data_IF_032713012243
#
_entry.id   IF_032713012243
#
_cell.length_a   1.000
_cell.length_b   1.000
_cell.length_c   1.000
_cell.angle_alpha   90.00
_cell.angle_beta   90.00
_cell.angle_gamma   90.00
#
_symmetry.space_group_name_H-M   'P 1'
#
loop_
_entity.id
_entity.type
_entity.pdbx_description
1 polymer ?
#
# COMPACT_ATOMS: atom_id res chain seq x y z
N UNK A 1 -1.59 12.04 34.56
CA UNK A 1 -1.02 13.51 34.90
C UNK A 1 -2.44 14.74 34.63
N UNK A 2 -2.18 14.64 33.44
CA UNK A 2 -3.21 15.83 32.84
C UNK A 2 -4.48 15.60 33.08
N UNK A 3 -5.32 14.27 33.26
CA UNK A 3 -6.51 14.47 33.60
C UNK A 3 -6.60 14.98 35.06
N UNK A 4 -6.16 14.23 35.81
CA UNK A 4 -6.12 14.57 37.68
C UNK A 4 -5.72 16.18 37.75
N UNK A 5 -5.06 16.67 37.21
CA UNK A 5 -4.37 18.38 37.31
C UNK A 5 -5.97 18.75 36.91
N UNK A 6 -6.44 18.97 35.30
CA UNK A 6 -7.89 19.19 35.28
C UNK A 6 -9.00 19.07 36.47
N UNK A 7 -8.88 17.63 37.06
CA UNK A 7 -10.10 17.42 37.93
C UNK A 7 -9.75 18.02 39.09
N UNK A 8 -8.91 18.44 39.82
CA UNK A 8 -8.36 19.38 40.51
C UNK A 8 -8.83 20.68 40.20
N UNK A 9 -8.45 21.73 39.33
CA UNK A 9 -9.39 22.75 38.72
C UNK A 9 -10.63 22.67 39.02
N UNK A 10 -11.26 21.94 38.29
CA UNK A 10 -12.90 21.64 37.96
C UNK A 10 -13.36 21.08 39.49
N UNK A 11 -13.02 20.42 39.96
CA UNK A 11 -13.23 20.51 41.72
C UNK A 11 -13.47 21.35 42.47
N UNK A 12 -12.17 22.17 42.15
CA UNK A 12 -11.76 23.34 43.11
C UNK A 12 -13.19 24.49 42.85
N UNK A 13 -13.14 24.62 41.11
CA UNK A 13 -14.21 25.32 40.70
C UNK A 13 -15.56 25.74 41.17
N UNK A 14 -16.49 23.74 41.18
CA UNK A 14 -17.60 23.19 42.23
C UNK A 14 -17.67 23.88 43.54
N UNK A 15 -16.85 23.62 44.37
CA UNK A 15 -16.50 23.68 45.34
C UNK A 15 -15.80 25.87 45.60
N UNK A 16 -16.69 26.68 44.86
CA UNK A 16 -16.39 27.63 44.52
C UNK A 16 -15.23 28.98 45.42
N UNK A 17 -14.25 27.85 45.37
CA UNK A 17 -12.78 28.07 46.21
C UNK A 17 -11.69 28.76 45.22
N UNK A 18 -12.24 28.83 43.74
CA UNK A 18 -11.12 29.30 43.03
C UNK A 18 -10.86 30.90 42.86
N UNK A 19 -9.91 31.67 43.10
CA UNK A 19 -9.38 32.82 42.67
C UNK A 19 -9.57 33.35 40.95
N UNK A 20 -9.71 34.19 40.75
CA UNK A 20 -10.25 35.00 39.31
C UNK A 20 -9.18 34.92 38.55
N UNK A 21 -8.50 34.97 38.81
CA UNK A 21 -6.87 34.00 38.07
C UNK A 21 -6.96 32.77 37.32
N UNK A 22 -7.04 31.96 38.52
CA UNK A 22 -7.32 30.61 38.45
C UNK A 22 -9.12 30.01 37.58
N UNK A 23 -9.73 31.01 37.30
CA UNK A 23 -11.31 30.64 36.35
C UNK A 23 -10.80 30.49 35.22
N UNK A 24 -9.48 31.34 34.65
CA UNK A 24 -9.58 30.58 33.02
C UNK A 24 -8.62 29.32 33.07
N UNK A 25 -7.79 28.94 33.68
CA UNK A 25 -7.46 27.53 34.00
C UNK A 25 -8.42 26.50 34.41
N UNK A 26 -9.80 26.37 34.74
CA UNK A 26 -10.93 25.84 35.09
C UNK A 26 -11.40 25.63 33.93
N UNK A 27 -11.56 26.93 33.19
CA UNK A 27 -12.24 26.68 31.57
C UNK A 27 -11.18 25.31 30.89
N UNK A 28 -10.21 25.98 30.80
CA UNK A 28 -9.11 25.02 30.25
C UNK A 28 -9.20 23.65 30.28
N UNK A 29 -9.04 23.14 31.64
CA UNK A 29 -9.14 22.05 32.27
C UNK A 29 -10.29 21.30 31.65
N UNK A 30 -11.45 21.71 31.92
CA UNK A 30 -12.87 21.77 31.07
C UNK A 30 -12.94 21.15 30.03
N UNK A 31 -12.41 22.10 28.88
CA UNK A 31 -11.98 22.11 27.41
C UNK A 31 -11.34 20.39 27.08
N UNK A 32 -10.17 20.33 27.71
CA UNK A 32 -9.32 19.41 27.66
C UNK A 32 -9.68 17.46 28.13
N UNK A 33 -10.73 17.58 29.38
CA UNK A 33 -11.08 17.42 29.71
C UNK A 33 -12.31 16.77 29.03
N UNK A 34 -13.20 17.09 28.64
CA UNK A 34 -14.23 16.81 27.60
C UNK A 34 -13.68 16.30 26.45
N UNK A 35 -12.85 17.14 25.47
CA UNK A 35 -11.87 16.51 24.77
C UNK A 35 -11.66 15.14 24.61
N UNK A 36 -10.70 14.93 26.02
CA UNK A 36 -10.63 13.58 25.64
C UNK A 36 -11.36 12.31 26.47
N UNK A 37 -12.27 12.70 27.43
CA UNK A 37 -13.69 12.37 26.98
C UNK A 37 -14.40 11.55 25.85
N UNK A 38 -14.59 13.00 24.91
CA UNK A 38 -14.92 12.11 23.49
C UNK A 38 -14.09 11.49 22.50
N UNK A 39 -12.77 11.21 22.89
CA UNK A 39 -11.72 10.65 22.24
C UNK A 39 -12.01 9.26 23.07
N UNK A 40 -11.84 9.09 24.36
CA UNK A 40 -12.13 7.41 25.00
C UNK A 40 -13.53 7.57 25.11
N UNK A 41 -14.53 7.81 24.52
CA UNK A 41 -15.73 7.41 24.31
C UNK A 41 -15.59 6.81 23.07
N UNK A 42 -14.88 7.26 22.44
CA UNK A 42 -14.87 7.05 20.52
C UNK A 42 -14.10 5.54 20.56
N UNK A 43 -12.81 5.88 21.57
CA UNK A 43 -11.93 4.72 21.11
C UNK A 43 -12.87 3.53 22.19
N UNK A 44 -13.06 3.56 23.40
CA UNK A 44 -14.21 2.33 23.73
C UNK A 44 -15.18 1.61 23.05
N UNK A 45 -15.78 2.58 22.24
CA UNK A 45 -16.38 2.06 21.38
C UNK A 45 -15.98 1.28 19.74
N UNK A 46 -15.16 1.85 19.42
CA UNK A 46 -14.30 1.36 18.30
C UNK A 46 -13.85 -0.01 18.76
N UNK A 47 -13.41 0.06 20.28
CA UNK A 47 -12.36 -1.22 20.66
C UNK A 47 -13.98 -2.90 21.01
N UNK A 48 -14.81 -2.17 21.80
CA UNK A 48 -16.02 -2.84 21.53
C UNK A 48 -17.04 -3.29 20.73
N UNK A 49 -16.93 -2.86 19.66
CA UNK A 49 -17.25 -2.74 18.10
C UNK A 49 -16.39 -3.59 17.36
N UNK A 50 -15.24 -3.05 17.02
CA UNK A 50 -13.96 -3.64 15.98
C UNK A 50 -14.51 -2.43 15.00
N UNK A 51 -14.92 -1.42 14.54
CA UNK A 51 -15.39 -0.44 14.17
C UNK A 51 -14.26 0.07 12.92
N UNK A 52 -13.12 -0.08 13.75
CA UNK A 52 -12.04 0.80 12.58
C UNK A 52 -11.41 -0.91 12.23
N UNK A 53 -11.66 -1.73 12.05
CA UNK A 53 -10.87 -3.29 11.61
C UNK A 53 -11.91 -3.51 10.41
N UNK A 54 -13.59 -3.27 10.53
CA UNK A 54 -14.62 -3.44 9.71
C UNK A 54 -14.25 -2.57 8.49
N UNK A 55 -13.96 -0.95 8.94
CA UNK A 55 -13.87 0.02 8.26
C UNK A 55 -12.97 -0.36 7.09
N UNK A 56 -11.56 -0.64 7.51
CA UNK A 56 -10.37 -0.47 7.15
C UNK A 56 -10.78 -1.53 6.06
N UNK A 57 -11.37 -2.45 6.44
CA UNK A 57 -11.21 -4.16 5.42
C UNK A 57 -12.36 -3.34 4.42
N UNK A 58 -13.44 -3.32 4.75
CA UNK A 58 -14.67 -2.32 3.70
C UNK A 58 -13.88 -1.45 2.76
N UNK A 59 -13.00 -0.20 3.35
CA UNK A 59 -11.88 0.35 2.67
C UNK A 59 -11.22 -0.34 1.38
N UNK A 60 -10.18 -1.72 1.79
CA UNK A 60 -9.42 -2.42 1.17
C UNK A 60 -10.54 -2.95 -0.08
N UNK A 61 -12.10 -3.58 0.84
CA UNK A 61 -12.36 -4.21 -1.03
C UNK A 61 -13.24 -3.03 -1.61
N UNK A 62 -13.24 -1.78 -0.88
CA UNK A 62 -13.90 -1.13 -2.66
C UNK A 62 -12.55 -0.47 -3.04
N UNK A 63 -11.18 -0.81 -2.49
CA UNK A 63 -10.13 -0.92 -3.75
C UNK A 63 -9.95 -1.52 -4.57
N UNK A 64 -10.08 -3.20 -3.90
CA UNK A 64 -9.67 -3.90 -5.01
C UNK A 64 -10.73 -4.59 -5.41
N UNK A 65 -12.14 -4.05 -5.09
CA UNK A 65 -13.24 -4.24 -6.57
C UNK A 65 -13.68 -3.17 -7.51
N UNK A 66 -12.23 -2.35 -7.63
CA UNK A 66 -11.70 -0.99 -8.65
C UNK A 66 -10.69 -1.72 -9.64
N UNK A 67 -10.24 -2.44 -8.79
CA UNK A 67 -8.77 -2.99 -9.71
C UNK A 67 -8.66 -4.24 -9.57
N UNK A 68 -9.60 -5.42 -9.38
CA UNK A 68 -9.99 -6.75 -9.95
C UNK A 68 -11.55 -6.78 -10.32
N UNK A 69 -10.78 -7.74 -11.62
CA UNK A 69 -12.18 -7.83 -12.91
C UNK A 69 -13.42 -9.13 -11.80
N UNK A 70 -14.74 -8.94 -11.89
CA UNK A 70 -15.49 -10.05 -11.49
C UNK A 70 -15.10 -10.95 -12.30
N UNK A 71 -14.78 -11.13 -13.80
CA UNK A 71 -14.88 -11.98 -14.57
C UNK A 71 -12.71 -11.89 -15.25
N UNK A 72 -13.29 -13.40 -15.52
CA UNK A 72 -11.08 -12.77 -16.43
C UNK A 72 -11.82 -12.52 -18.23
N UNK A 73 -10.85 -11.04 -18.14
CA UNK A 73 -10.80 -11.14 -19.08
C UNK A 73 -9.93 -11.92 -20.37
N UNK A 74 -10.60 -11.22 -21.66
CA UNK A 74 -9.51 -12.27 -22.80
C UNK A 74 -8.27 -11.42 -22.67
N UNK A 75 -7.28 -12.59 -23.38
CA UNK A 75 -6.06 -12.01 -23.50
C UNK A 75 -5.31 -11.43 -24.14
N UNK A 76 -5.01 -10.08 -23.91
CA UNK A 76 -4.82 -8.54 -24.37
C UNK A 76 -3.09 -8.41 -24.26
N UNK A 77 -1.65 -8.04 -25.09
CA UNK A 77 -1.11 -7.59 -24.62
C UNK A 77 -0.73 -6.53 -23.81
N UNK A 78 -0.48 -6.82 -22.87
CA UNK A 78 -0.05 -5.91 -21.92
C UNK A 78 1.42 -4.68 -21.48
N UNK A 79 2.02 -6.39 -21.51
CA UNK A 79 3.71 -5.38 -21.32
C UNK A 79 4.41 -5.69 -22.54
N UNK A 80 4.73 -4.00 -23.21
CA UNK A 80 5.52 -3.76 -24.24
C UNK A 80 6.66 -4.71 -23.90
N UNK A 81 6.99 -4.66 -25.64
CA UNK A 81 8.61 -5.90 -25.53
C UNK A 81 9.50 -4.48 -25.10
N UNK A 82 9.96 -3.34 -25.31
CA UNK A 82 10.76 -2.81 -24.94
C UNK A 82 10.85 -2.56 -23.10
N UNK A 83 9.75 -2.78 -22.23
CA UNK A 83 10.07 -3.02 -20.72
C UNK A 83 10.90 -4.16 -20.62
N UNK A 84 10.81 -5.75 -21.58
CA UNK A 84 11.52 -6.84 -21.11
C UNK A 84 12.86 -6.84 -22.21
N UNK A 85 13.29 -5.85 -23.41
CA UNK A 85 14.12 -5.40 -24.15
C UNK A 85 14.91 -4.74 -22.84
N UNK A 86 14.66 -3.70 -22.35
CA UNK A 86 15.50 -2.63 -21.45
C UNK A 86 15.76 -3.96 -20.11
N UNK A 87 15.13 -4.33 -19.52
CA UNK A 87 15.40 -5.59 -18.63
C UNK A 87 16.72 -6.34 -19.14
N UNK A 88 16.70 -6.78 -19.97
CA UNK A 88 17.28 -7.84 -20.57
C UNK A 88 18.97 -7.49 -20.73
N UNK A 89 18.66 -5.95 -21.52
CA UNK A 89 20.05 -4.89 -21.52
C UNK A 89 20.74 -4.85 -20.43
N UNK A 90 20.17 -4.33 -19.60
CA UNK A 90 20.87 -4.22 -18.15
C UNK A 90 20.82 -5.20 -17.35
N UNK A 91 20.56 -6.55 -17.53
CA UNK A 91 20.99 -7.57 -17.61
C UNK A 91 22.48 -8.57 -18.17
N UNK A 92 22.76 -7.86 -19.14
CA UNK A 92 23.21 -8.52 -19.86
C UNK A 92 23.07 -9.68 -20.84
N UNK A 93 21.78 -9.99 -21.08
CA UNK A 93 21.39 -11.02 -21.37
C UNK A 93 20.95 -10.62 -23.03
N UNK A 94 21.44 -11.78 -23.78
CA UNK A 94 20.94 -12.12 -24.93
C UNK A 94 19.05 -11.96 -25.28
N UNK A 95 18.65 -10.83 -25.82
CA UNK A 95 16.79 -10.93 -26.09
C UNK A 95 16.88 -11.77 -26.80
N UNK A 96 15.69 -13.02 -26.15
CA UNK A 96 15.74 -13.94 -27.08
C UNK A 96 14.39 -13.79 -27.95
N UNK A 97 15.06 -14.62 -29.37
CA UNK A 97 14.05 -14.95 -30.25
C UNK A 97 12.53 -15.58 -30.02
N UNK A 98 11.66 -14.93 -31.18
CA UNK A 98 10.04 -14.64 -30.64
C UNK A 98 9.81 -16.15 -30.67
N UNK A 99 10.84 -17.74 -30.96
CA UNK A 99 10.96 -18.86 -30.75
C UNK A 99 11.05 -19.06 -28.86
N UNK A 100 11.91 -18.36 -28.35
CA UNK A 100 12.54 -19.42 -27.22
C UNK A 100 11.78 -18.65 -25.96
N UNK A 101 11.67 -19.64 -24.83
CA UNK A 101 11.11 -19.41 -23.39
C UNK A 101 12.48 -18.61 -22.72
N UNK A 102 11.71 -16.98 -22.00
CA UNK A 102 12.45 -16.26 -21.06
C UNK A 102 12.71 -17.20 -20.06
N UNK A 103 14.03 -16.67 -19.87
CA UNK A 103 14.67 -17.16 -17.99
C UNK A 103 13.39 -17.28 -16.73
N UNK A 104 13.14 -18.23 -16.12
CA UNK A 104 11.99 -17.75 -15.41
C UNK A 104 12.36 -16.51 -13.96
N UNK A 105 13.87 -16.01 -14.18
CA UNK A 105 14.00 -14.77 -13.54
C UNK A 105 13.05 -13.93 -13.32
N UNK A 106 12.84 -13.99 -15.32
CA UNK A 106 12.23 -12.56 -15.62
C UNK A 106 11.08 -12.67 -15.11
N UNK A 107 10.45 -13.77 -15.01
CA UNK A 107 8.89 -13.63 -14.60
C UNK A 107 9.31 -13.30 -12.63
N UNK A 108 10.23 -13.48 -11.89
CA UNK A 108 11.05 -12.82 -10.29
C UNK A 108 10.46 -11.71 -10.68
N UNK A 109 11.70 -11.09 -11.54
CA UNK A 109 11.61 -8.94 -11.85
C UNK A 109 10.78 -8.83 -12.21
N UNK A 110 9.59 -9.29 -12.92
CA UNK A 110 8.15 -8.56 -13.13
C UNK A 110 7.15 -9.16 -12.09
N UNK A 111 7.69 -9.85 -11.09
CA UNK A 111 6.60 -9.82 -9.77
C UNK A 111 7.10 -8.29 -9.05
N UNK A 112 8.78 -8.26 -8.70
CA UNK A 112 9.56 -7.58 -8.34
C UNK A 112 8.94 -6.03 -8.42
N UNK A 113 9.12 -5.37 -9.76
CA UNK A 113 9.29 -3.55 -9.96
C UNK A 113 7.70 -3.61 -10.95
N UNK A 114 7.10 -4.85 -10.66
CA UNK A 114 5.74 -4.65 -11.43
C UNK A 114 4.46 -5.04 -10.24
N UNK A 115 4.44 -6.29 -9.43
CA UNK A 115 3.04 -6.66 -9.41
C UNK A 115 3.26 -6.38 -7.84
N UNK A 116 4.31 -6.55 -7.43
CA UNK A 116 4.49 -5.63 -6.02
C UNK A 116 4.18 -4.09 -5.12
N UNK A 117 4.38 -3.37 -6.71
CA UNK A 117 4.07 -2.21 -6.79
C UNK A 117 2.61 -1.45 -7.00
N UNK A 118 1.61 -3.00 -7.55
CA UNK A 118 0.35 -2.33 -7.22
C UNK A 118 0.11 -1.62 -5.81
N UNK A 119 -1.48 -1.45 -5.23
CA UNK A 119 -2.05 -0.72 -4.14
C UNK A 119 -2.01 -2.04 -3.56
N UNK A 120 -2.03 -1.55 -2.46
CA UNK A 120 -2.40 -2.55 -1.23
C UNK A 120 -3.36 -4.02 -1.27
N UNK A 121 -3.12 -5.46 -1.32
CA UNK A 121 -3.62 -6.44 -1.48
C UNK A 121 -4.03 -7.29 -2.98
N UNK A 122 -3.63 -5.77 -3.69
CA UNK A 122 -3.92 -5.99 -5.38
C UNK A 122 -3.54 -7.31 -5.50
N UNK A 123 -1.95 -7.57 -5.17
CA UNK A 123 -1.27 -8.59 -5.81
C UNK A 123 -1.87 -9.64 -5.01
N UNK A 124 -1.95 -9.96 -3.44
CA UNK A 124 -2.65 -10.94 -2.91
C UNK A 124 -3.95 -11.58 -3.17
N UNK A 125 -4.78 -10.67 -4.30
CA UNK A 125 -5.84 -11.12 -4.82
C UNK A 125 -5.98 -11.82 -5.97
N UNK A 126 -5.00 -11.01 -7.13
CA UNK A 126 -4.49 -11.60 -7.93
C UNK A 126 -4.28 -12.69 -7.88
N UNK A 127 -3.03 -13.29 -7.16
CA UNK A 127 -2.67 -15.34 -6.46
C UNK A 127 -4.00 -15.55 -6.46
N UNK A 128 -4.96 -15.25 -5.24
CA UNK A 128 -6.21 -15.61 -5.13
C UNK A 128 -6.99 -16.08 -6.66
N UNK A 129 -6.65 -15.43 -7.11
CA UNK A 129 -7.71 -15.26 -8.93
C UNK A 129 -7.06 -16.08 -9.59
N UNK A 130 -6.10 -16.57 -9.95
CA UNK A 130 -5.06 -17.28 -10.75
C UNK A 130 -4.18 -18.30 -9.95
N UNK A 131 -4.57 -18.85 -9.34
CA UNK A 131 -3.57 -19.90 -8.26
C UNK A 131 -2.31 -20.48 -9.42
N UNK A 132 -1.33 -20.90 -8.66
CA UNK A 132 -0.60 -21.92 -9.12
C UNK A 132 -0.59 -23.10 -9.32
N UNK A 133 -0.69 -23.60 -10.76
CA UNK A 133 -1.49 -25.17 -11.18
C UNK A 133 -0.53 -26.14 -11.20
N UNK A 134 0.63 -26.08 -11.28
CA UNK A 134 2.20 -26.63 -10.96
C UNK A 134 3.76 -25.49 -10.80
N UNK A 135 4.62 -25.85 -10.65
CA UNK A 135 5.12 -25.13 -9.43
C UNK A 135 5.85 -24.29 -10.81
N UNK A 136 5.83 -23.21 -10.71
CA UNK A 136 6.06 -21.68 -11.21
C UNK A 136 5.59 -21.99 -12.69
N UNK A 137 4.04 -22.00 -12.90
CA UNK A 137 2.90 -22.02 -13.82
C UNK A 137 1.74 -22.05 -13.32
N UNK A 138 0.91 -21.14 -13.50
CA UNK A 138 0.10 -20.29 -13.76
C UNK A 138 -1.27 -20.98 -14.99
N UNK A 139 -2.34 -21.04 -14.53
CA UNK A 139 -3.60 -20.87 -15.65
C UNK A 139 -3.40 -19.53 -16.81
N UNK A 140 -3.52 -18.60 -16.36
CA UNK A 140 -3.73 -17.21 -16.94
C UNK A 140 -3.15 -16.54 -16.20
N UNK A 141 -2.55 -15.08 -16.81
CA UNK A 141 -1.47 -13.98 -16.63
C UNK A 141 -2.89 -13.22 -16.01
N UNK A 142 -1.99 -12.51 -14.50
CA UNK A 142 -2.80 -11.76 -13.92
C UNK A 142 -3.29 -10.34 -14.31
N UNK A 143 -2.39 -9.59 -15.20
CA UNK A 143 -3.47 -8.61 -16.18
C UNK A 143 -4.99 -9.12 -16.57
N UNK A 144 -4.82 -10.20 -16.82
CA UNK A 144 -6.41 -10.64 -17.22
C UNK A 144 -7.00 -10.61 -16.44
N UNK A 145 -7.11 -10.29 -14.93
CA UNK A 145 -7.94 -10.52 -13.90
C UNK A 145 -8.15 -8.53 -13.47
N UNK A 146 -7.19 -8.04 -14.14
CA UNK A 146 -7.51 -6.81 -13.59
C UNK A 146 -8.42 -5.91 -14.83
N UNK A 147 -9.25 -4.85 -13.82
CA UNK A 147 -10.19 -4.38 -14.61
C UNK A 147 -10.01 -3.26 -15.50
N UNK A 148 -10.40 -3.19 -16.75
CA UNK A 148 -10.25 -2.55 -17.68
C UNK A 148 -9.75 -0.59 -18.12
N UNK A 149 -10.71 -0.16 -16.59
CA UNK A 149 -10.80 1.30 -16.82
C UNK A 149 -9.74 1.57 -15.56
N UNK A 150 -9.64 0.95 -14.67
CA UNK A 150 -8.59 1.28 -13.50
C UNK A 150 -7.20 0.59 -13.23
N UNK A 151 -7.84 -0.81 -13.45
CA UNK A 151 -6.54 -1.96 -12.80
C UNK A 151 -5.67 -1.99 -14.34
N UNK A 152 -5.61 -1.83 -15.36
CA UNK A 152 -4.90 -2.19 -16.37
C UNK A 152 -4.44 -0.78 -16.64
N UNK A 153 -5.02 0.11 -16.60
CA UNK A 153 -4.61 2.07 -16.89
C UNK A 153 -3.42 2.34 -15.78
N UNK A 154 -3.75 1.87 -14.71
CA UNK A 154 -2.65 1.75 -13.59
C UNK A 154 -1.46 0.68 -14.13
N UNK A 155 -1.16 -0.43 -14.61
CA UNK A 155 -0.35 -1.26 -14.58
C UNK A 155 -0.07 -0.70 -15.85
N UNK A 156 -0.26 0.03 -16.87
CA UNK A 156 0.22 0.65 -18.12
C UNK A 156 1.02 1.89 -17.36
N UNK A 157 0.50 2.92 -17.24
CA UNK A 157 1.00 4.09 -16.59
C UNK A 157 2.06 3.31 -15.49
N UNK A 158 2.00 2.50 -14.44
CA UNK A 158 3.28 1.96 -14.08
C UNK A 158 4.34 0.69 -14.69
N UNK A 159 4.17 0.64 -15.69
CA UNK A 159 4.98 -0.15 -16.96
C UNK A 159 6.05 1.04 -17.66
N UNK A 160 5.27 2.14 -18.06
CA UNK A 160 5.89 3.14 -18.96
C UNK A 160 7.13 4.15 -18.17
N UNK A 161 6.76 4.26 -16.63
CA UNK A 161 7.08 4.54 -15.50
C UNK A 161 8.67 4.01 -15.29
N UNK A 162 8.61 2.00 -15.32
CA UNK A 162 9.82 1.85 -14.77
C UNK A 162 10.66 1.31 -15.92
N UNK A 163 9.82 1.40 -17.08
CA UNK A 163 10.69 1.45 -18.12
C UNK A 163 11.43 2.54 -18.95
N UNK A 164 10.52 3.69 -18.32
CA UNK A 164 11.97 4.97 -18.08
C UNK A 164 13.01 5.10 -17.13
N UNK A 165 13.03 4.05 -16.14
CA UNK A 165 13.76 4.63 -15.04
C UNK A 165 14.41 3.57 -16.02
N UNK A 166 14.60 2.55 -16.53
CA UNK A 166 15.20 1.50 -17.08
C UNK A 166 16.36 1.93 -18.46
N UNK A 167 15.66 2.68 -19.21
CA UNK A 167 16.36 3.36 -20.26
C UNK A 167 16.90 4.88 -19.66
N UNK A 168 16.96 5.27 -18.81
CA UNK A 168 17.91 6.34 -17.89
C UNK A 168 18.98 5.60 -16.95
N UNK A 169 19.29 4.57 -16.80
CA UNK A 169 19.94 3.78 -16.47
C UNK A 169 21.13 2.98 -17.12
N UNK A 170 22.35 2.85 -16.63
CA UNK A 170 23.35 2.40 -17.45
C UNK A 170 23.66 0.76 -16.94
N UNK A 171 23.21 0.62 -15.93
CA UNK A 171 22.95 -0.39 -15.31
C UNK A 171 22.40 -1.06 -14.39
N UNK A 172 22.19 -2.56 -14.18
CA UNK A 172 20.64 -3.18 -12.93
C UNK A 172 20.83 -2.16 -12.13
N UNK A 173 22.16 -1.70 -11.08
CA UNK A 173 22.27 -1.12 -9.83
C UNK A 173 21.75 0.00 -9.58
N UNK A 174 22.48 0.78 -10.69
CA UNK A 174 21.72 2.34 -10.97
C UNK A 174 20.09 2.36 -11.27
N UNK A 175 19.41 1.10 -11.85
CA UNK A 175 18.05 1.07 -12.01
C UNK A 175 17.56 1.12 -10.53
N UNK A 176 17.83 0.09 -9.79
CA UNK A 176 17.57 -0.52 -8.78
C UNK A 176 17.18 0.76 -7.55
N UNK A 177 18.79 1.52 -7.71
CA UNK A 177 18.71 2.96 -7.26
C UNK A 177 17.54 3.45 -7.39
N UNK A 178 17.18 4.24 -8.61
CA UNK A 178 16.76 5.27 -9.17
C UNK A 178 15.18 4.87 -9.11
N UNK A 179 15.14 3.13 -9.20
CA UNK A 179 13.79 2.51 -8.96
C UNK A 179 13.48 2.83 -7.44
N UNK A 180 14.17 2.42 -6.15
CA UNK A 180 13.69 2.66 -4.91
C UNK A 180 13.45 3.71 -4.45
N UNK A 181 13.96 4.68 -5.00
CA UNK A 181 14.32 6.24 -4.76
C UNK A 181 12.75 7.04 -5.07
N UNK A 182 12.40 6.58 -6.54
CA UNK A 182 11.00 6.94 -7.06
C UNK A 182 9.89 6.49 -6.42
N UNK A 183 9.73 5.15 -6.21
CA UNK A 183 8.79 4.43 -5.76
C UNK A 183 8.97 4.83 -4.24
N UNK A 184 9.80 5.43 -3.37
CA UNK A 184 9.53 5.48 -1.95
C UNK A 184 9.52 3.99 -1.59
N UNK A 185 9.94 2.57 -1.92
CA UNK A 185 10.11 1.35 -1.30
C UNK A 185 11.15 1.67 -0.06
N UNK A 186 10.01 2.36 1.08
CA UNK A 186 10.47 2.63 2.87
C UNK A 186 10.99 0.67 2.49
N UNK A 187 12.05 0.93 3.12
CA UNK A 187 13.25 0.20 3.12
C UNK A 187 12.79 -0.20 4.46
N UNK A 188 11.95 -1.85 4.75
CA UNK A 188 11.05 -2.16 5.68
C UNK A 188 12.84 -2.55 6.58
N UNK A 189 12.92 -1.63 7.05
CA UNK A 189 13.83 -2.12 8.11
C UNK A 189 13.37 -3.32 9.04
N UNK A 190 14.01 -4.53 8.69
CA UNK A 190 13.69 -5.70 9.61
C UNK A 190 14.06 -5.41 10.60
N UNK A 191 12.61 -5.34 11.28
CA UNK A 191 12.70 -5.58 12.86
C UNK A 191 13.33 -7.30 13.54
N UNK A 192 13.88 -7.67 13.12
CA UNK A 192 13.80 -8.76 13.63
C UNK A 192 15.40 -8.39 14.32
N UNK A 193 15.37 -7.64 15.58
CA UNK A 193 16.24 -7.69 16.91
C UNK A 193 15.80 -7.29 17.60
N UNK A 194 14.89 -7.07 18.80
CA UNK A 194 15.04 -6.72 19.58
C UNK A 194 14.06 -8.28 20.61
#
# INVERSE_FOLDING_TARGET
MIPLLCDIYLSARVDGILTNQQQKLAIASEIIVRSLSKLGIVALVNEATGYQVDRDRDELQKLLSKYIAKELLPWTKRFPDEFYQEMFRLRGWDYPTPSSQRPGIVGYYTNKFVYEHLPAGVKEELQKSNPIVSPGRRKWKHHQFLTQEIGNVHLEKHLIKVTTLMQASNTWEEFERTFNRVFKVEEQLTLSEI
#
